data_IF_640212795150
#
_entry.id   IF_640212795150
#
_cell.length_a   1.000
_cell.length_b   1.000
_cell.length_c   1.000
_cell.angle_alpha   90.00
_cell.angle_beta   90.00
_cell.angle_gamma   90.00
#
_symmetry.space_group_name_H-M   'P 1'
#
loop_
_entity.id
_entity.type
_entity.pdbx_description
1 polymer ?
#
# COMPACT_ATOMS: atom_id res chain seq x y z
N UNK A 1 44.26 64.75 9.68
CA UNK A 1 43.46 63.87 10.98
C UNK A 1 43.08 64.83 12.15
N UNK A 2 41.41 65.04 12.41
CA UNK A 2 41.20 63.56 12.48
C UNK A 2 39.15 63.64 11.28
N UNK A 3 38.76 63.03 10.57
CA UNK A 3 37.82 61.43 11.20
C UNK A 3 37.18 62.29 12.07
N UNK A 4 35.92 61.99 11.70
CA UNK A 4 34.60 61.90 12.50
C UNK A 4 33.88 61.51 12.07
N UNK A 5 33.57 60.13 11.58
CA UNK A 5 32.39 59.21 11.51
C UNK A 5 30.86 59.34 11.94
N UNK A 6 30.07 59.71 11.00
CA UNK A 6 28.60 60.06 12.06
C UNK A 6 27.97 58.65 12.51
N UNK A 7 26.83 58.98 13.89
CA UNK A 7 26.77 57.89 14.54
C UNK A 7 25.78 57.15 14.13
N UNK A 8 26.02 55.52 13.80
CA UNK A 8 25.49 54.52 13.84
C UNK A 8 23.91 54.52 14.47
N UNK A 9 23.26 54.92 14.05
CA UNK A 9 21.78 54.94 14.15
C UNK A 9 21.85 53.30 14.56
N UNK A 10 21.53 52.87 15.41
CA UNK A 10 20.88 51.96 16.22
C UNK A 10 19.47 51.42 15.16
N UNK A 11 19.21 50.56 14.17
CA UNK A 11 18.00 49.51 13.70
C UNK A 11 18.34 48.47 14.36
N UNK A 12 16.89 47.86 14.99
CA UNK A 12 16.67 46.58 15.35
C UNK A 12 17.03 45.52 14.05
N UNK A 13 17.23 44.65 13.55
CA UNK A 13 17.26 43.28 12.42
C UNK A 13 15.81 43.48 12.01
N UNK A 14 15.23 43.76 10.65
CA UNK A 14 14.32 43.24 10.43
C UNK A 14 15.02 41.61 9.89
N UNK A 15 13.89 40.69 10.81
CA UNK A 15 13.93 39.69 10.39
C UNK A 15 13.23 38.83 8.71
N UNK A 16 14.67 38.56 8.59
CA UNK A 16 14.51 38.57 6.90
C UNK A 16 13.09 37.82 6.51
N UNK A 17 12.82 38.81 5.57
CA UNK A 17 11.65 38.28 4.51
C UNK A 17 11.80 36.87 3.58
N UNK A 18 10.66 35.98 4.33
CA UNK A 18 10.56 35.35 2.66
C UNK A 18 9.18 34.26 3.63
N UNK A 19 7.99 34.98 2.88
CA UNK A 19 7.17 34.11 1.93
C UNK A 19 7.78 32.97 1.78
N UNK A 20 7.83 31.73 2.25
CA UNK A 20 7.82 30.75 1.64
C UNK A 20 6.81 29.92 2.12
N UNK A 21 5.66 29.68 0.64
CA UNK A 21 5.01 29.06 0.30
C UNK A 21 6.04 27.78 -0.32
N UNK A 22 6.23 27.23 0.19
CA UNK A 22 7.32 25.79 -0.39
C UNK A 22 5.73 24.98 -0.27
N UNK A 23 5.20 24.44 -1.31
CA UNK A 23 4.72 23.57 -1.59
C UNK A 23 5.57 22.71 -1.52
N UNK A 24 5.57 21.93 -0.37
CA UNK A 24 6.33 20.50 0.38
C UNK A 24 4.83 19.85 -0.64
N UNK A 25 5.47 18.72 -1.38
CA UNK A 25 4.74 17.89 -1.77
C UNK A 25 4.10 17.25 -0.18
N UNK A 26 3.00 17.73 0.33
CA UNK A 26 2.65 17.01 1.94
C UNK A 26 2.60 15.61 0.89
N UNK A 27 3.31 15.00 1.22
CA UNK A 27 3.57 13.23 0.90
C UNK A 27 2.39 12.91 2.13
N UNK A 28 1.59 12.75 1.75
CA UNK A 28 -0.12 12.54 2.72
C UNK A 28 0.10 10.75 3.01
N UNK A 29 0.45 10.95 4.19
CA UNK A 29 0.35 9.50 5.16
C UNK A 29 -0.99 8.63 4.95
N UNK A 30 -1.01 7.97 4.04
CA UNK A 30 -1.77 6.91 3.67
C UNK A 30 -1.90 5.95 4.57
N UNK A 31 -0.66 5.38 5.38
CA UNK A 31 -0.28 4.76 6.65
C UNK A 31 -1.13 4.73 7.89
N UNK A 32 -1.29 6.25 7.81
CA UNK A 32 -1.68 6.64 9.08
C UNK A 32 -3.18 7.07 8.87
N UNK A 33 -3.97 6.42 8.17
CA UNK A 33 -5.74 6.06 7.95
C UNK A 33 -6.07 5.31 9.05
N UNK A 34 -7.28 5.47 9.04
CA UNK A 34 -7.83 4.24 10.45
C UNK A 34 -8.17 3.07 9.58
N UNK A 35 -8.08 1.97 10.11
CA UNK A 35 -7.93 0.59 10.09
C UNK A 35 -9.31 0.42 9.02
N UNK A 36 -10.52 0.93 9.20
CA UNK A 36 -11.56 0.70 8.33
C UNK A 36 -11.68 1.29 7.13
N UNK A 37 -11.07 2.39 7.20
CA UNK A 37 -11.04 2.89 5.82
C UNK A 37 -9.82 2.50 4.72
N UNK A 38 -8.23 1.44 4.82
CA UNK A 38 -7.61 1.03 4.68
C UNK A 38 -8.40 0.26 4.06
N UNK A 39 -9.46 -0.95 5.27
CA UNK A 39 -9.61 -1.89 4.55
C UNK A 39 -11.35 -1.83 3.52
N UNK A 40 -11.82 -0.88 3.64
CA UNK A 40 -12.40 0.07 2.54
C UNK A 40 -11.54 -0.11 1.25
N UNK A 41 -10.28 0.86 1.16
CA UNK A 41 -9.48 0.81 -0.05
C UNK A 41 -9.13 -0.54 -0.67
N UNK A 42 -8.53 -1.20 0.12
CA UNK A 42 -7.72 -2.67 0.22
C UNK A 42 -9.27 -3.59 -0.85
N UNK A 43 -10.55 -3.46 0.02
CA UNK A 43 -11.44 -3.98 -0.48
C UNK A 43 -12.20 -3.57 -2.30
N UNK A 44 -11.93 -2.63 -2.27
CA UNK A 44 -12.13 -2.32 -3.64
C UNK A 44 -10.88 -2.42 -4.73
N UNK A 45 -9.94 -2.37 -3.80
CA UNK A 45 -8.79 -2.97 -4.64
C UNK A 45 -8.92 -4.72 -5.14
N UNK A 46 -9.12 -5.22 -4.58
CA UNK A 46 -9.15 -6.42 -4.26
C UNK A 46 -8.11 -7.44 -4.67
N UNK A 47 -8.18 -8.98 -4.12
CA UNK A 47 -6.92 -9.50 -4.13
C UNK A 47 -6.00 -9.21 -5.11
N UNK A 48 -5.90 -9.17 -6.50
CA UNK A 48 -4.80 -9.25 -7.56
C UNK A 48 -3.91 -7.88 -7.21
N UNK A 49 -5.07 -6.62 -7.04
CA UNK A 49 -4.18 -5.50 -7.03
C UNK A 49 -3.53 -5.52 -5.49
N UNK A 50 -3.82 -5.52 -4.55
CA UNK A 50 -3.15 -5.69 -3.39
C UNK A 50 -2.24 -6.42 -3.20
N UNK A 51 -1.97 -7.71 -3.73
CA UNK A 51 -1.12 -8.13 -4.33
C UNK A 51 0.17 -8.02 -5.34
N UNK A 52 -0.25 -7.70 -6.25
CA UNK A 52 0.78 -6.68 -6.89
C UNK A 52 1.13 -5.40 -7.36
N UNK A 53 0.78 -4.68 -6.17
CA UNK A 53 0.94 -3.08 -6.22
C UNK A 53 1.06 -2.74 -4.73
N UNK A 54 -0.20 -3.00 -3.96
CA UNK A 54 -0.46 -2.05 -3.15
C UNK A 54 0.53 -3.02 -1.87
N UNK A 55 0.63 -4.07 -1.52
CA UNK A 55 2.14 -4.73 -0.61
C UNK A 55 3.06 -4.06 -1.15
N UNK A 56 3.52 -3.72 -2.03
CA UNK A 56 5.00 -3.41 -2.62
C UNK A 56 5.28 -1.73 -2.97
N UNK A 57 3.76 -1.42 -2.92
CA UNK A 57 4.42 0.39 -2.93
C UNK A 57 4.23 0.93 -1.82
N UNK A 58 3.87 0.10 -0.78
CA UNK A 58 3.74 1.08 0.64
C UNK A 58 4.06 0.17 1.81
N UNK A 59 5.29 -0.12 2.28
CA UNK A 59 5.73 -1.14 3.58
C UNK A 59 4.64 -0.61 4.93
N UNK A 60 4.25 0.89 4.61
CA UNK A 60 4.33 1.23 6.18
C UNK A 60 2.20 0.79 6.25
N UNK A 61 1.85 0.02 5.13
CA UNK A 61 0.70 -0.37 5.56
C UNK A 61 0.46 -1.67 6.38
N UNK A 62 -0.63 -1.40 7.34
CA UNK A 62 -0.69 -2.51 8.48
C UNK A 62 -0.77 -3.65 7.75
N UNK A 63 -0.01 -4.31 8.06
CA UNK A 63 -0.49 -5.87 7.65
C UNK A 63 -1.44 -6.62 7.81
N UNK A 64 -1.68 -6.47 9.49
CA UNK A 64 -3.07 -7.25 9.44
C UNK A 64 -4.28 -6.57 8.72
N UNK A 65 -4.04 -5.26 8.22
CA UNK A 65 -5.62 -5.15 7.47
C UNK A 65 -5.33 -6.14 6.25
N UNK A 66 -4.32 -6.20 5.81
CA UNK A 66 -3.93 -6.79 4.07
C UNK A 66 -4.21 -8.36 4.32
N UNK A 67 -3.76 -8.86 5.59
CA UNK A 67 -4.14 -10.30 6.07
C UNK A 67 -5.49 -10.04 6.53
N UNK A 68 -6.39 -9.33 6.55
CA UNK A 68 -7.96 -9.76 6.95
C UNK A 68 -8.97 -10.43 5.63
N UNK A 69 -8.75 -11.59 6.49
CA UNK A 69 -9.63 -12.68 5.40
C UNK A 69 -10.84 -12.46 4.37
N UNK A 70 -11.67 -11.56 4.92
CA UNK A 70 -12.85 -10.67 4.10
C UNK A 70 -12.23 -10.30 3.00
N UNK A 71 -11.22 -9.41 2.93
CA UNK A 71 -10.54 -9.13 1.35
C UNK A 71 -10.22 -10.60 0.53
N UNK A 72 -10.16 -11.36 0.86
CA UNK A 72 -9.51 -12.85 0.12
C UNK A 72 -10.85 -13.69 -0.26
N UNK A 73 -11.79 -13.19 0.01
CA UNK A 73 -13.47 -13.77 -0.37
C UNK A 73 -13.32 -14.08 -1.59
N UNK A 74 -13.24 -13.61 -2.50
CA UNK A 74 -13.08 -13.45 -3.98
C UNK A 74 -11.63 -13.32 -4.99
N UNK A 75 -11.36 -14.45 -5.42
CA UNK A 75 -9.47 -14.64 -5.60
C UNK A 75 -9.78 -14.64 -6.86
N UNK A 76 -9.30 -13.37 -7.77
CA UNK A 76 -8.93 -13.63 -9.19
C UNK A 76 -7.78 -13.08 -9.50
N UNK A 77 -7.12 -14.09 -10.17
CA UNK A 77 -5.21 -14.62 -10.61
C UNK A 77 -5.47 -13.71 -11.84
N UNK A 78 -6.40 -13.13 -12.84
CA UNK A 78 -6.23 -12.97 -14.22
C UNK A 78 -5.60 -14.08 -14.81
N UNK A 79 -5.10 -13.66 -16.38
CA UNK A 79 -4.59 -14.46 -16.72
C UNK A 79 -2.97 -14.64 -17.52
N UNK A 80 -2.84 -13.53 -17.28
CA UNK A 80 -1.14 -13.08 -18.51
C UNK A 80 0.25 -12.55 -17.38
N UNK A 81 -0.11 -11.90 -16.67
CA UNK A 81 1.25 -10.95 -15.87
C UNK A 81 2.36 -11.71 -15.37
N UNK A 82 1.94 -12.67 -14.53
CA UNK A 82 3.00 -13.77 -13.99
C UNK A 82 4.02 -14.71 -14.62
N UNK A 83 4.50 -15.32 -14.24
CA UNK A 83 4.98 -16.39 -14.27
C UNK A 83 4.28 -17.74 -13.99
N UNK A 84 4.20 -18.78 -14.38
CA UNK A 84 3.46 -19.79 -13.83
C UNK A 84 3.63 -20.03 -12.07
N UNK A 85 5.16 -20.33 -11.76
CA UNK A 85 5.19 -20.82 -10.87
C UNK A 85 5.01 -20.04 -9.78
N UNK A 86 5.04 -18.71 -10.06
CA UNK A 86 4.83 -17.44 -9.48
C UNK A 86 3.49 -17.21 -8.94
N UNK A 87 2.64 -17.55 -10.19
CA UNK A 87 1.48 -17.69 -10.16
C UNK A 87 0.76 -18.29 -9.21
N UNK A 88 1.59 -19.21 -9.44
CA UNK A 88 1.16 -20.87 -8.09
C UNK A 88 1.15 -20.38 -6.17
N UNK A 89 2.16 -19.92 -6.24
CA UNK A 89 2.70 -19.19 -5.10
C UNK A 89 2.17 -18.18 -4.43
N UNK A 90 1.37 -16.97 -5.42
CA UNK A 90 0.33 -15.97 -4.95
C UNK A 90 -1.28 -16.40 -4.91
N UNK A 91 -0.89 -17.90 -5.14
CA UNK A 91 -2.48 -18.56 -5.91
C UNK A 91 -2.64 -18.98 -4.57
N UNK A 92 -1.68 -19.85 -3.32
CA UNK A 92 -1.69 -20.24 -2.41
C UNK A 92 -1.61 -19.31 -0.96
N UNK A 93 -0.92 -18.05 -1.18
CA UNK A 93 -0.95 -17.36 -0.85
C UNK A 93 -2.09 -16.48 -0.15
N UNK A 94 -2.74 -16.23 -1.48
CA UNK A 94 -4.79 -15.52 -1.27
C UNK A 94 -5.06 -16.58 -0.15
N UNK A 95 -5.27 -18.01 -1.24
CA UNK A 95 -5.89 -18.84 -0.49
C UNK A 95 -5.83 -19.21 1.25
N UNK A 96 -4.95 -19.06 1.51
CA UNK A 96 -4.14 -19.09 3.00
C UNK A 96 -4.55 -17.87 3.79
N UNK A 97 -4.67 -16.54 3.23
CA UNK A 97 -4.99 -15.17 3.80
C UNK A 97 -6.63 -15.54 3.83
N UNK A 98 -7.31 -15.90 3.25
CA UNK A 98 -8.61 -16.23 3.06
C UNK A 98 -9.08 -17.43 4.56
N UNK A 99 -8.12 -17.72 5.20
CA UNK A 99 -8.99 -18.45 6.33
C UNK A 99 -9.99 -19.35 6.28
N UNK A 100 -10.31 -20.13 4.95
CA UNK A 100 -11.49 -20.74 5.11
C UNK A 100 -12.56 -20.13 4.41
N UNK A 101 -12.27 -19.11 4.19
CA UNK A 101 -13.47 -17.62 3.63
C UNK A 101 -13.62 -17.92 2.02
N UNK A 102 -12.64 -18.57 1.19
CA UNK A 102 -12.89 -18.33 0.20
C UNK A 102 -14.11 -18.72 -1.01
N UNK A 103 -14.70 -18.06 -1.16
CA UNK A 103 -15.98 -18.01 -2.16
C UNK A 103 -16.17 -18.21 -3.40
N UNK A 104 -15.21 -17.37 -3.76
CA UNK A 104 -14.77 -17.76 -5.52
C UNK A 104 -13.35 -17.23 -5.52
N UNK A 105 -12.96 -18.42 -6.72
CA UNK A 105 -11.72 -18.81 -7.06
C UNK A 105 -11.76 -18.59 -8.44
N UNK A 106 -10.83 -17.89 -8.86
CA UNK A 106 -10.83 -17.75 -10.66
C UNK A 106 -8.81 -17.58 -10.99
N UNK A 107 -8.78 -18.89 -12.07
CA UNK A 107 -7.23 -18.74 -12.62
C UNK A 107 -7.49 -18.88 -13.65
N UNK A 108 -6.77 -17.99 -14.72
CA UNK A 108 -6.93 -18.50 -16.26
C UNK A 108 -6.13 -19.82 -16.45
N UNK A 109 -5.32 -20.13 -15.83
CA UNK A 109 -4.46 -21.52 -15.72
C UNK A 109 -4.70 -22.20 -14.04
N UNK A 110 -5.61 -23.16 -14.30
CA UNK A 110 -5.54 -24.00 -13.51
C UNK A 110 -4.28 -25.95 -13.44
N UNK A 111 -3.51 -25.79 -12.40
CA UNK A 111 -2.81 -27.24 -12.21
C UNK A 111 -3.46 -28.46 -11.40
N UNK A 112 -2.96 -29.49 -11.86
CA UNK A 112 -3.70 -30.20 -10.24
C UNK A 112 -2.73 -29.96 -9.14
N UNK A 113 -1.88 -29.86 -8.95
CA UNK A 113 -1.07 -29.40 -7.65
C UNK A 113 -2.33 -27.95 -7.40
N UNK A 114 -2.56 -27.10 -7.74
CA UNK A 114 -3.67 -25.91 -6.97
C UNK A 114 -4.53 -26.83 -6.38
N UNK A 115 -5.50 -27.59 -7.44
CA UNK A 115 -7.01 -27.62 -7.19
C UNK A 115 -6.56 -29.09 -6.49
N UNK A 116 -5.48 -29.69 -6.37
CA UNK A 116 -5.44 -30.48 -4.71
C UNK A 116 -5.79 -29.54 -3.86
N UNK A 117 -4.40 -28.59 -3.85
CA UNK A 117 -4.09 -27.68 -2.34
C UNK A 117 -5.98 -27.22 -1.75
N UNK A 118 -6.92 -26.37 -3.13
CA UNK A 118 -7.87 -26.29 -2.74
C UNK A 118 -8.78 -27.15 -1.91
N UNK A 119 -8.76 -27.96 -2.57
CA UNK A 119 -9.80 -29.65 -1.68
C UNK A 119 -9.29 -29.37 -0.56
N UNK A 120 -7.74 -29.48 -0.21
CA UNK A 120 -7.29 -29.96 1.16
C UNK A 120 -7.75 -28.99 1.79
N UNK A 121 -8.17 -27.65 1.31
CA UNK A 121 -7.94 -26.31 2.28
C UNK A 121 -9.45 -26.60 2.73
N UNK A 122 -10.70 -26.78 1.86
CA UNK A 122 -11.85 -26.55 1.62
C UNK A 122 -12.86 -27.69 1.62
N UNK A 123 -12.02 -28.90 1.57
CA UNK A 123 -12.98 -30.25 1.30
C UNK A 123 -13.23 -30.56 3.03
#
# INVERSE_FOLDING_TARGET
MPSTTPCLRIMEPPSPASATTTEALETRDWSALPRDILLCILLKLGPCEIMQGAELVCTTWPRDAVEEPSLWRHIDMGSDSVPLPVKFAVARAAVDRSAGQCEAFSSGICNHDLLFYLVERYG
#
